data_IF_676904863562
#
_entry.id   IF_676904863562
#
_cell.length_a   1.000
_cell.length_b   1.000
_cell.length_c   1.000
_cell.angle_alpha   90.00
_cell.angle_beta   90.00
_cell.angle_gamma   90.00
#
_symmetry.space_group_name_H-M   'P 1'
#
loop_
_entity.id
_entity.type
_entity.pdbx_description
1 polymer ?
#
# COMPACT_ATOMS: atom_id res chain seq x y z
N UNK A 1 -23.42 28.59 -7.07
CA UNK A 1 -22.34 29.10 -8.47
C UNK A 1 -21.24 27.96 -7.97
N UNK A 2 -21.16 27.41 -8.85
CA UNK A 2 -20.13 26.14 -8.76
C UNK A 2 -18.43 26.91 -9.45
N UNK A 3 -17.64 26.65 -8.63
CA UNK A 3 -16.06 27.54 -9.06
C UNK A 3 -15.90 26.56 -10.23
N UNK A 4 -15.19 27.45 -11.18
CA UNK A 4 -14.87 26.52 -12.63
C UNK A 4 -13.73 25.39 -12.22
N UNK A 5 -13.34 24.97 -11.05
CA UNK A 5 -12.18 24.12 -10.26
C UNK A 5 -13.44 22.76 -10.36
N UNK A 6 -14.46 22.92 -10.22
CA UNK A 6 -15.52 21.76 -10.11
C UNK A 6 -15.64 20.61 -11.16
N UNK A 7 -15.21 21.45 -12.28
CA UNK A 7 -15.58 20.69 -13.78
C UNK A 7 -14.02 20.16 -14.34
N UNK A 8 -12.85 20.07 -13.58
CA UNK A 8 -11.38 19.92 -14.49
C UNK A 8 -11.40 18.27 -13.94
N UNK A 9 -11.20 17.32 -15.26
CA UNK A 9 -10.87 15.96 -14.90
C UNK A 9 -9.36 15.76 -14.54
N UNK A 10 -9.11 15.85 -12.96
CA UNK A 10 -8.09 16.03 -13.17
C UNK A 10 -7.49 14.36 -13.10
N UNK A 11 -8.17 13.37 -12.73
CA UNK A 11 -7.81 11.57 -12.84
C UNK A 11 -9.12 10.90 -13.58
N UNK A 12 -8.34 9.89 -13.89
CA UNK A 12 -9.56 9.10 -14.22
C UNK A 12 -9.10 7.60 -13.73
N UNK A 13 -10.40 7.05 -12.75
CA UNK A 13 -10.27 5.87 -11.85
C UNK A 13 -10.69 4.62 -13.05
N UNK A 14 -10.35 3.62 -13.07
CA UNK A 14 -11.05 2.78 -13.63
C UNK A 14 -10.61 1.18 -12.47
N UNK A 15 -11.10 0.09 -12.89
CA UNK A 15 -11.25 -1.23 -11.90
C UNK A 15 -10.54 -2.34 -12.97
N UNK A 16 -9.29 -2.24 -12.78
CA UNK A 16 -8.53 -3.66 -13.46
C UNK A 16 -9.48 -4.91 -13.01
N UNK A 17 -9.37 -5.54 -13.98
CA UNK A 17 -10.31 -6.71 -14.16
C UNK A 17 -9.50 -7.65 -14.31
N UNK A 18 -7.86 -7.67 -14.79
CA UNK A 18 -6.69 -8.70 -15.32
C UNK A 18 -5.74 -8.61 -14.12
N UNK A 19 -5.29 -10.00 -14.29
CA UNK A 19 -4.14 -10.12 -13.01
C UNK A 19 -2.74 -9.16 -13.41
N UNK A 20 -2.79 -8.01 -14.51
CA UNK A 20 -2.09 -7.00 -15.06
C UNK A 20 -2.16 -6.19 -14.12
N UNK A 21 -2.00 -6.41 -12.71
CA UNK A 21 -1.89 -4.71 -11.82
C UNK A 21 -1.87 -4.16 -10.86
N UNK A 22 -2.15 -5.97 -9.96
CA UNK A 22 -1.97 -5.48 -8.97
C UNK A 22 -1.19 -6.75 -7.92
N UNK A 23 -1.50 -7.17 -6.59
CA UNK A 23 -1.24 -8.41 -6.21
C UNK A 23 -2.63 -9.36 -6.17
N UNK A 24 -2.69 -10.47 -6.36
CA UNK A 24 -3.56 -11.32 -6.40
C UNK A 24 -3.82 -11.68 -5.09
N UNK A 25 -4.84 -12.95 -3.94
CA UNK A 25 -4.75 -12.80 -3.57
C UNK A 25 -3.67 -14.13 -2.65
N UNK A 26 -3.67 -14.99 -3.56
CA UNK A 26 -2.62 -16.28 -3.50
C UNK A 26 -1.28 -15.90 -3.49
N UNK A 27 -0.69 -14.78 -3.96
CA UNK A 27 0.55 -13.96 -4.15
C UNK A 27 1.36 -14.07 -3.03
N UNK A 28 0.53 -13.76 -1.96
CA UNK A 28 0.91 -13.06 -0.55
C UNK A 28 0.33 -13.80 0.55
N UNK A 29 -0.40 -14.69 0.13
CA UNK A 29 -0.99 -15.24 1.25
C UNK A 29 -0.20 -16.53 1.70
N UNK A 30 -0.11 -16.66 2.99
CA UNK A 30 0.50 -18.37 3.96
C UNK A 30 -0.19 -19.61 3.25
N UNK A 31 0.34 -20.31 3.43
CA UNK A 31 0.24 -21.93 3.51
C UNK A 31 -1.22 -22.23 4.29
N UNK A 32 -1.32 -21.60 5.30
CA UNK A 32 -2.28 -21.26 6.41
C UNK A 32 -3.47 -21.26 6.34
N UNK A 33 -3.22 -19.83 5.73
CA UNK A 33 -4.57 -19.19 5.60
C UNK A 33 -5.39 -19.62 4.66
N UNK A 34 -6.71 -19.22 5.42
CA UNK A 34 -8.18 -19.36 5.09
C UNK A 34 -8.59 -18.75 4.62
N UNK A 35 -9.97 -18.52 3.50
CA UNK A 35 -10.81 -17.60 2.40
C UNK A 35 -9.13 -16.96 2.13
N UNK A 36 -9.76 -15.93 1.03
CA UNK A 36 -8.69 -15.08 0.42
C UNK A 36 -10.08 -13.76 -0.20
N UNK A 37 -9.74 -12.35 0.31
CA UNK A 37 -10.66 -11.56 -0.97
C UNK A 37 -9.28 -10.69 -1.42
N UNK A 38 -9.80 -10.07 -2.98
CA UNK A 38 -9.12 -9.01 -2.87
C UNK A 38 -10.07 -7.76 -3.42
N UNK A 39 -9.90 -6.61 -2.60
CA UNK A 39 -10.31 -5.51 -3.14
C UNK A 39 -9.82 -4.59 -3.86
N UNK A 40 -9.85 -3.95 -5.11
CA UNK A 40 -9.35 -3.73 -6.29
C UNK A 40 -8.74 -4.55 -6.94
N UNK A 41 -8.10 -4.41 -7.94
CA UNK A 41 -6.78 -3.68 -7.73
C UNK A 41 -7.81 -2.32 -8.73
N UNK A 42 -7.71 -0.97 -8.12
CA UNK A 42 -8.13 0.40 -8.84
C UNK A 42 -7.04 1.29 -9.42
N UNK A 43 -6.69 1.30 -10.65
CA UNK A 43 -6.14 2.29 -11.71
C UNK A 43 -6.25 3.27 -11.44
N UNK A 44 -5.80 4.55 -11.14
CA UNK A 44 -5.59 6.02 -11.54
C UNK A 44 -4.68 6.41 -12.50
N UNK A 45 -5.02 7.03 -13.58
CA UNK A 45 -4.16 7.79 -14.89
C UNK A 45 -4.55 9.05 -14.52
N UNK A 46 -3.59 10.04 -15.28
CA UNK A 46 -4.21 11.04 -15.45
C UNK A 46 -5.27 11.95 -16.34
N UNK A 47 -6.04 12.45 -15.83
CA UNK A 47 -7.56 12.72 -16.74
C UNK A 47 -7.00 13.89 -18.13
N UNK A 48 -8.19 14.33 -18.38
CA UNK A 48 -7.84 15.64 -19.97
C UNK A 48 -7.48 16.84 -19.67
N UNK A 49 -7.85 17.01 -17.82
CA UNK A 49 -7.32 18.13 -17.24
C UNK A 49 -6.22 18.19 -16.28
N UNK A 50 -5.15 17.06 -16.14
CA UNK A 50 -4.44 17.26 -15.08
C UNK A 50 -3.65 17.70 -15.45
N UNK A 51 -2.92 18.73 -16.63
CA UNK A 51 -2.23 19.75 -16.41
C UNK A 51 -2.28 21.21 -15.13
N UNK A 52 -3.41 21.33 -15.60
CA UNK A 52 -4.13 22.07 -15.13
C UNK A 52 -5.09 22.13 -13.59
N UNK A 53 -4.68 21.13 -12.93
CA UNK A 53 -5.03 20.53 -11.87
C UNK A 53 -4.12 21.14 -10.91
N UNK A 54 -4.64 21.65 -9.99
CA UNK A 54 -3.78 22.14 -8.89
C UNK A 54 -3.38 21.21 -7.96
N UNK A 55 -2.03 21.00 -7.14
CA UNK A 55 -1.66 20.05 -6.69
C UNK A 55 -0.42 20.27 -5.94
N UNK A 56 -0.16 20.48 -4.43
CA UNK A 56 1.28 20.31 -3.91
C UNK A 56 1.21 19.07 -3.08
N UNK A 57 2.04 18.72 -2.92
CA UNK A 57 2.31 17.02 -1.71
C UNK A 57 1.88 17.90 -0.38
N UNK A 58 1.06 16.85 0.34
CA UNK A 58 0.52 17.07 1.26
C UNK A 58 2.01 17.75 2.54
N UNK A 59 1.70 18.40 3.63
CA UNK A 59 2.63 18.26 4.77
C UNK A 59 2.60 17.18 5.51
N UNK A 60 4.17 16.84 5.19
CA UNK A 60 3.72 15.26 6.47
C UNK A 60 3.60 16.13 7.81
N UNK A 61 3.06 15.01 7.83
CA UNK A 61 1.88 14.39 9.71
C UNK A 61 1.66 13.46 9.92
N UNK A 62 2.04 13.47 11.12
CA UNK A 62 2.18 11.77 11.73
C UNK A 62 0.71 11.52 12.30
N UNK A 63 0.25 12.12 12.19
CA UNK A 63 -1.45 12.08 13.40
C UNK A 63 -2.15 11.72 12.90
N UNK A 64 -2.14 11.05 11.41
CA UNK A 64 -3.06 10.85 10.20
C UNK A 64 -2.53 9.30 9.34
N UNK A 65 -3.74 8.17 9.42
CA UNK A 65 -2.81 7.41 8.03
C UNK A 65 -2.61 8.03 6.72
N UNK A 66 -1.29 8.08 6.75
CA UNK A 66 -0.28 8.41 6.01
C UNK A 66 -1.30 8.48 4.48
N UNK A 67 -1.33 9.83 3.98
CA UNK A 67 -2.33 10.55 2.80
C UNK A 67 -2.04 9.56 1.14
N UNK A 68 -0.99 8.85 1.18
CA UNK A 68 -0.64 7.82 0.32
C UNK A 68 -0.90 6.27 0.56
N UNK A 69 -1.12 6.39 1.84
CA UNK A 69 -1.99 4.61 2.38
C UNK A 69 -2.99 5.15 2.30
N UNK A 70 -3.72 6.14 1.63
CA UNK A 70 -5.40 5.90 1.58
C UNK A 70 -5.93 5.79 0.28
N UNK A 71 -6.32 4.36 -0.19
CA UNK A 71 -7.53 4.61 -1.44
C UNK A 71 -7.58 6.05 -2.32
N UNK A 72 -7.53 5.94 -3.19
CA UNK A 72 -8.28 6.94 -4.16
C UNK A 72 -7.93 8.52 -3.74
N UNK A 73 -6.81 8.56 -2.74
CA UNK A 73 -6.52 10.18 -2.95
C UNK A 73 -5.87 11.11 -4.41
N UNK A 74 -6.63 11.83 -4.88
CA UNK A 74 -6.70 12.10 -6.17
C UNK A 74 -5.81 13.05 -5.76
N UNK A 75 -6.06 13.99 -5.09
CA UNK A 75 -4.92 15.20 -5.10
C UNK A 75 -3.46 14.77 -4.83
N UNK A 76 -3.12 13.66 -4.39
CA UNK A 76 -1.58 13.39 -3.55
C UNK A 76 -1.36 12.48 -5.30
N UNK A 77 -2.23 12.02 -5.92
CA UNK A 77 -1.63 11.41 -7.21
C UNK A 77 -1.27 12.91 -8.30
N UNK A 78 -2.28 13.58 -8.37
CA UNK A 78 -2.72 15.03 -8.94
C UNK A 78 -1.05 15.54 -8.95
N UNK A 79 -0.26 15.81 -7.49
CA UNK A 79 0.71 16.26 -6.80
C UNK A 79 2.13 15.97 -7.45
N UNK A 80 1.87 14.20 -7.42
CA UNK A 80 3.30 13.43 -7.17
C UNK A 80 3.21 13.45 -8.97
N UNK A 81 2.52 14.17 -9.84
CA UNK A 81 2.71 14.09 -11.40
C UNK A 81 3.09 12.43 -11.64
N UNK A 82 2.51 11.81 -11.29
CA UNK A 82 2.80 10.07 -11.39
C UNK A 82 1.95 10.05 -12.78
N UNK A 83 1.89 9.01 -13.56
CA UNK A 83 2.02 8.62 -15.07
C UNK A 83 0.81 7.53 -14.74
N UNK A 84 0.67 6.93 -13.60
CA UNK A 84 -0.22 5.90 -12.88
C UNK A 84 -0.03 5.35 -11.61
N UNK A 85 -1.05 5.01 -11.14
CA UNK A 85 -1.55 4.51 -9.89
C UNK A 85 -1.91 3.52 -9.90
N UNK A 86 -1.73 2.41 -9.27
CA UNK A 86 -2.65 0.69 -8.65
C UNK A 86 -2.21 0.74 -7.24
N UNK A 87 -3.94 0.65 -6.72
CA UNK A 87 -3.55 0.13 -5.11
C UNK A 87 -4.94 -0.67 -5.44
N UNK A 88 -4.57 -1.44 -4.10
CA UNK A 88 -6.05 -2.46 -4.08
C UNK A 88 -5.71 -2.82 -2.24
N UNK A 89 -6.13 -3.98 -1.42
CA UNK A 89 -6.04 -4.44 -0.31
C UNK A 89 -6.63 -6.30 -0.81
N UNK A 90 -5.52 -6.98 0.11
CA UNK A 90 -5.59 -8.11 -0.34
C UNK A 90 -6.17 -8.71 1.85
N UNK A 91 -6.76 -9.28 1.69
CA UNK A 91 -7.50 -10.07 3.01
C UNK A 91 -7.12 -11.31 2.88
N UNK A 92 -6.84 -11.78 4.06
CA UNK A 92 -7.03 -13.44 4.24
C UNK A 92 -7.22 -13.49 5.52
N UNK A 93 -7.66 -14.92 6.41
CA UNK A 93 -7.62 -14.57 8.03
C UNK A 93 -6.79 -16.32 8.08
N UNK A 94 -6.01 -16.05 9.57
CA UNK A 94 -5.19 -17.24 9.93
C UNK A 94 -5.86 -17.62 11.11
N UNK A 95 -5.64 -19.12 10.84
CA UNK A 95 -6.75 -20.04 12.77
C UNK A 95 -6.00 -20.06 13.54
N UNK A 96 -5.29 -19.64 14.18
CA UNK A 96 -4.93 -19.91 14.99
C UNK A 96 -5.44 -20.43 16.25
N UNK A 97 -4.89 -22.34 16.20
CA UNK A 97 -5.60 -23.59 16.96
C UNK A 97 -4.89 -23.05 18.57
N UNK A 98 -5.96 -23.00 19.43
CA UNK A 98 -5.95 -22.39 20.91
C UNK A 98 -4.88 -23.25 21.21
N UNK A 99 -4.01 -22.77 22.40
CA UNK A 99 -2.82 -23.87 22.69
C UNK A 99 -3.62 -24.88 23.65
N UNK A 100 -2.90 -25.94 23.99
CA UNK A 100 -3.40 -27.56 23.98
C UNK A 100 -4.13 -27.42 25.38
N UNK A 101 -3.90 -26.91 26.11
CA UNK A 101 -4.49 -26.49 27.54
C UNK A 101 -5.84 -25.48 28.19
N UNK A 102 -6.65 -25.02 26.72
CA UNK A 102 -7.76 -24.37 26.50
C UNK A 102 -8.40 -26.07 25.72
N UNK A 103 -9.44 -26.82 26.59
CA UNK A 103 -10.05 -27.66 25.57
C UNK A 103 -11.58 -26.76 25.88
N UNK A 104 -12.23 -27.11 24.45
CA UNK A 104 -13.90 -25.93 24.71
C UNK A 104 -14.11 -24.65 24.61
N UNK A 105 -13.67 -24.29 22.78
CA UNK A 105 -14.36 -23.56 21.91
C UNK A 105 -13.87 -24.09 20.68
N UNK A 106 -14.45 -24.72 20.03
CA UNK A 106 -13.93 -25.56 18.50
C UNK A 106 -14.29 -25.31 17.23
N UNK A 107 -13.87 -23.45 17.61
CA UNK A 107 -13.75 -22.29 16.26
C UNK A 107 -12.39 -21.91 16.87
N UNK A 108 -11.56 -21.93 15.51
CA UNK A 108 -10.14 -21.32 15.52
C UNK A 108 -10.36 -20.12 15.81
N UNK A 109 -9.20 -19.26 16.65
CA UNK A 109 -9.77 -17.75 16.47
C UNK A 109 -9.22 -17.16 14.44
N UNK A 110 -9.81 -16.78 14.38
CA UNK A 110 -9.73 -16.60 13.07
C UNK A 110 -8.86 -15.12 13.29
N UNK A 111 -7.55 -14.62 12.89
CA UNK A 111 -6.76 -13.42 12.79
C UNK A 111 -7.03 -12.86 11.25
N UNK A 112 -7.62 -11.64 10.99
CA UNK A 112 -8.06 -11.21 9.89
C UNK A 112 -6.55 -10.45 9.82
N UNK A 113 -6.12 -10.68 8.93
CA UNK A 113 -4.56 -10.08 8.43
C UNK A 113 -4.90 -9.69 6.54
N UNK A 114 -4.13 -8.30 6.40
CA UNK A 114 -4.61 -7.88 5.23
C UNK A 114 -3.04 -7.23 4.85
N UNK A 115 -2.85 -6.51 3.55
CA UNK A 115 -1.86 -6.19 2.98
C UNK A 115 -2.75 -4.79 2.07
N UNK A 116 -2.82 -3.37 2.51
CA UNK A 116 -3.10 -2.77 1.33
C UNK A 116 -1.81 -2.52 0.51
N UNK A 117 -2.00 -2.89 -0.80
CA UNK A 117 -0.85 -2.21 -1.39
C UNK A 117 -1.09 -0.80 -2.40
N UNK A 118 0.53 0.03 -3.11
CA UNK A 118 0.10 0.71 -3.92
C UNK A 118 1.38 0.70 -4.73
N UNK A 119 1.34 0.82 -5.98
CA UNK A 119 2.05 1.08 -6.98
C UNK A 119 2.02 2.77 -7.89
N UNK A 120 3.27 3.71 -7.93
CA UNK A 120 3.05 5.11 -8.24
C UNK A 120 3.81 5.03 -9.63
N UNK A 121 3.83 4.66 -10.34
CA UNK A 121 4.49 4.84 -11.61
C UNK A 121 4.91 6.63 -11.59
N UNK A 122 5.98 7.18 -11.50
CA UNK A 122 6.33 8.49 -12.06
C UNK A 122 6.72 8.94 -13.56
N UNK A 123 6.95 10.01 -13.75
CA UNK A 123 7.82 10.66 -15.20
C UNK A 123 9.04 10.62 -14.61
N UNK A 124 9.81 10.82 -15.52
CA UNK A 124 11.24 10.23 -15.29
C UNK A 124 11.85 11.71 -14.90
N UNK A 125 12.60 11.42 -14.02
CA UNK A 125 13.46 12.45 -13.05
C UNK A 125 12.03 12.63 -11.85
N UNK A 126 11.37 12.26 -11.58
CA UNK A 126 10.64 12.41 -10.83
C UNK A 126 10.11 14.22 -10.21
N UNK A 127 9.41 14.98 -11.19
CA UNK A 127 9.26 16.10 -11.59
C UNK A 127 8.33 16.61 -10.21
N UNK A 128 7.57 15.82 -9.58
CA UNK A 128 7.00 16.20 -8.29
C UNK A 128 7.56 15.82 -6.93
N UNK A 129 8.76 15.42 -6.98
CA UNK A 129 9.66 15.04 -5.99
C UNK A 129 9.02 14.29 -4.86
N UNK A 130 8.32 13.01 -5.45
CA UNK A 130 7.54 12.42 -4.54
C UNK A 130 8.47 11.01 -3.67
N UNK A 131 9.41 11.12 -4.78
CA UNK A 131 10.26 10.01 -3.78
C UNK A 131 10.72 10.11 -2.66
N UNK A 132 11.44 11.81 -2.52
CA UNK A 132 12.13 12.05 -1.15
C UNK A 132 10.95 12.75 -0.44
N UNK A 133 9.70 12.66 -0.74
CA UNK A 133 8.06 13.21 0.29
C UNK A 133 8.30 11.82 0.37
N UNK A 134 8.19 10.68 0.15
CA UNK A 134 7.57 9.35 0.72
C UNK A 134 8.65 8.95 1.64
N UNK A 135 9.68 8.78 1.41
CA UNK A 135 11.33 8.85 2.46
C UNK A 135 10.81 9.65 3.21
N UNK A 136 10.45 10.61 3.41
CA UNK A 136 10.52 11.91 4.46
C UNK A 136 9.58 11.04 5.42
N UNK A 137 8.45 10.95 4.71
CA UNK A 137 6.80 10.64 5.65
C UNK A 137 7.36 9.44 6.28
N UNK A 138 7.47 8.45 6.01
CA UNK A 138 8.10 7.10 6.05
C UNK A 138 9.18 7.00 7.24
N UNK A 139 10.14 7.97 6.75
CA UNK A 139 11.06 8.01 8.29
C UNK A 139 10.69 9.17 9.38
N UNK A 140 9.62 9.80 9.11
CA UNK A 140 9.79 10.98 10.00
C UNK A 140 8.44 10.28 11.11
N UNK A 141 7.46 9.85 10.63
CA UNK A 141 5.94 9.66 10.65
C UNK A 141 6.24 8.17 11.41
N UNK A 142 6.76 7.02 10.63
CA UNK A 142 6.76 5.59 10.64
C UNK A 142 8.11 4.79 11.56
N UNK A 143 8.96 5.92 11.74
CA UNK A 143 10.11 5.53 12.45
C UNK A 143 10.83 4.38 11.59
N UNK A 144 10.92 4.52 10.28
CA UNK A 144 11.12 3.53 9.12
C UNK A 144 12.98 3.88 9.40
N UNK A 145 13.47 2.31 9.35
CA UNK A 145 15.00 2.04 8.84
C UNK A 145 14.88 1.23 7.66
N UNK A 146 15.89 1.86 6.90
CA UNK A 146 16.57 1.41 5.50
C UNK A 146 16.83 0.04 5.98
N UNK A 147 16.47 -0.93 5.43
CA UNK A 147 16.52 -2.49 5.11
C UNK A 147 16.62 -3.08 3.34
N UNK A 148 17.11 -4.44 3.78
CA UNK A 148 17.44 -4.94 2.38
C UNK A 148 16.12 -6.07 2.80
N UNK A 149 15.21 -6.10 1.78
CA UNK A 149 13.93 -7.07 1.78
C UNK A 149 14.08 -8.10 0.42
N UNK A 150 14.28 -9.00 0.77
CA UNK A 150 14.03 -9.88 -0.73
C UNK A 150 14.85 -9.41 -1.68
N UNK A 151 15.96 -8.85 -1.03
CA UNK A 151 17.06 -8.12 -2.01
C UNK A 151 16.89 -6.91 -2.63
N UNK A 152 15.99 -6.17 -2.32
CA UNK A 152 15.65 -4.83 -2.23
C UNK A 152 15.80 -4.11 -1.19
N UNK A 153 16.36 -2.54 -1.42
CA UNK A 153 16.28 -1.31 -0.49
C UNK A 153 15.30 -1.31 -0.42
N UNK A 154 14.35 -1.33 0.89
CA UNK A 154 13.12 -0.88 1.36
C UNK A 154 13.66 0.40 2.23
N UNK A 155 12.23 1.25 2.62
CA UNK A 155 12.58 1.58 4.32
C UNK A 155 11.56 0.96 5.09
N UNK A 156 11.30 0.43 6.18
CA UNK A 156 10.77 -0.30 6.78
C UNK A 156 10.01 0.30 8.22
N UNK A 157 8.80 0.68 8.53
CA UNK A 157 8.26 1.65 9.83
C UNK A 157 7.12 0.97 9.79
N UNK A 158 6.82 1.40 11.34
CA UNK A 158 5.31 1.02 11.98
C UNK A 158 4.66 2.50 11.70
N UNK A 159 3.13 2.32 11.11
CA UNK A 159 2.43 3.24 11.36
C UNK A 159 0.37 2.34 12.42
N UNK A 160 -0.14 3.14 12.35
CA UNK A 160 -1.36 3.29 13.24
C UNK A 160 -2.00 1.83 12.09
N UNK A 161 -2.24 0.85 12.54
CA UNK A 161 -3.43 -0.10 11.89
C UNK A 161 -5.00 0.77 11.40
N UNK A 162 -5.16 0.81 9.91
CA UNK A 162 -6.84 1.14 9.38
C UNK A 162 -8.02 0.52 10.04
N UNK A 163 -7.27 -0.80 10.44
CA UNK A 163 -8.42 -1.92 10.96
C UNK A 163 -8.52 -1.70 12.77
N UNK A 164 -7.68 -0.94 13.48
CA UNK A 164 -7.52 -0.63 14.53
C UNK A 164 -7.05 -1.86 15.85
N UNK A 165 -6.00 -2.92 14.96
CA UNK A 165 -5.71 -4.01 15.25
C UNK A 165 -4.26 -4.16 16.37
N UNK A 166 -3.57 -2.90 15.78
CA UNK A 166 -2.42 -2.85 16.64
C UNK A 166 -1.52 -1.83 15.84
N UNK A 167 0.09 -1.70 16.06
CA UNK A 167 0.65 -0.71 14.87
C UNK A 167 0.45 -2.19 13.49
N UNK A 168 0.71 -1.55 12.80
CA UNK A 168 0.92 -2.07 11.40
C UNK A 168 2.11 -1.48 10.39
N UNK A 169 2.88 -2.92 9.69
CA UNK A 169 3.98 -2.54 9.10
C UNK A 169 4.15 -2.09 8.05
N UNK A 170 4.50 -1.05 7.86
CA UNK A 170 4.78 -0.16 6.47
C UNK A 170 6.16 -0.58 5.74
N UNK A 171 5.99 -0.78 4.43
CA UNK A 171 6.90 -1.25 3.70
C UNK A 171 7.10 -0.01 2.28
N UNK A 172 7.76 0.59 2.35
CA UNK A 172 8.46 1.33 1.22
C UNK A 172 9.49 0.81 0.18
N UNK A 173 9.10 0.85 -0.84
CA UNK A 173 10.33 0.25 -1.84
C UNK A 173 10.02 1.47 -3.53
N UNK A 174 11.12 1.80 -3.25
CA UNK A 174 11.83 2.97 -4.80
C UNK A 174 12.27 2.52 -5.53
N UNK A 175 12.11 2.54 -7.03
CA UNK A 175 13.06 2.48 -8.17
C UNK A 175 13.53 4.26 -8.48
N UNK A 176 14.12 4.19 -9.50
CA UNK A 176 14.47 5.69 -10.38
C UNK A 176 12.96 6.39 -10.74
N UNK A 177 11.75 5.54 -11.54
CA UNK A 177 10.85 6.06 -11.89
C UNK A 177 9.48 5.71 -11.53
N UNK A 178 9.73 4.67 -10.05
CA UNK A 178 8.40 4.66 -9.13
C UNK A 178 8.69 4.34 -7.87
N UNK A 179 7.47 4.47 -7.40
CA UNK A 179 7.66 3.78 -6.07
C UNK A 179 6.13 3.23 -5.39
N UNK A 180 6.58 2.02 -4.69
CA UNK A 180 5.14 1.13 -4.28
C UNK A 180 5.57 1.02 -2.79
N UNK A 181 4.35 1.00 -1.96
CA UNK A 181 4.40 0.64 -0.88
C UNK A 181 3.48 -1.05 -0.34
N UNK A 182 3.68 -1.07 0.68
CA UNK A 182 2.99 -2.13 1.11
C UNK A 182 2.67 -2.01 2.74
N UNK A 183 0.94 -1.92 3.25
CA UNK A 183 0.78 -1.99 4.24
C UNK A 183 0.35 -3.07 4.84
N UNK A 184 1.22 -3.50 5.87
CA UNK A 184 1.00 -5.09 6.58
C UNK A 184 -0.36 -4.88 7.94
N UNK A 185 -1.30 -5.17 8.49
CA UNK A 185 -1.97 -4.67 8.85
C UNK A 185 -2.92 -5.89 9.49
N UNK A 186 -3.06 -6.34 10.67
CA UNK A 186 -3.73 -7.77 11.25
C UNK A 186 -3.47 -7.70 12.43
N UNK A 187 -4.31 -8.86 13.19
CA UNK A 187 -4.35 -8.93 14.74
C UNK A 187 -2.76 -9.94 15.19
N UNK A 188 -2.18 -10.49 14.12
CA UNK A 188 -1.14 -11.38 14.32
C UNK A 188 0.57 -10.30 13.97
N UNK A 189 1.48 -10.26 14.91
CA UNK A 189 2.00 -10.02 13.79
C UNK A 189 3.34 -10.72 13.52
N UNK A 190 3.42 -10.47 11.92
CA UNK A 190 4.17 -11.11 10.85
C UNK A 190 6.05 -11.69 11.67
N UNK A 191 5.73 -12.79 11.57
CA UNK A 191 7.88 -13.24 11.52
C UNK A 191 8.51 -12.54 10.48
N UNK A 192 9.61 -11.72 10.93
CA UNK A 192 10.58 -11.24 10.06
C UNK A 192 10.51 -12.02 8.89
N UNK A 193 10.57 -13.09 8.37
CA UNK A 193 11.03 -14.57 7.30
C UNK A 193 9.49 -14.13 6.51
N UNK A 194 8.29 -14.51 7.31
CA UNK A 194 6.87 -14.18 6.49
C UNK A 194 7.03 -12.58 5.85
N UNK A 195 7.25 -11.62 6.70
CA UNK A 195 7.52 -10.07 6.36
C UNK A 195 8.20 -10.38 4.97
N UNK A 196 9.33 -10.77 4.81
CA UNK A 196 10.60 -10.91 3.79
C UNK A 196 10.04 -11.36 2.49
N UNK A 197 9.71 -12.81 2.72
CA UNK A 197 8.54 -13.50 1.80
C UNK A 197 7.64 -12.56 1.29
N UNK A 198 6.35 -11.97 2.14
CA UNK A 198 5.66 -11.03 1.10
C UNK A 198 5.89 -9.93 0.25
N UNK A 199 7.10 -9.34 1.16
CA UNK A 199 7.75 -8.29 0.37
C UNK A 199 8.25 -8.80 -1.11
N UNK A 200 9.71 -9.45 -0.78
CA UNK A 200 10.02 -10.28 -1.91
C UNK A 200 8.90 -10.69 -3.45
N UNK A 201 7.68 -11.32 -3.01
CA UNK A 201 6.91 -11.37 -3.44
C UNK A 201 6.15 -10.24 -4.37
N UNK A 202 5.75 -9.58 -3.71
CA UNK A 202 4.82 -8.10 -3.88
C UNK A 202 5.70 -6.76 -4.36
N UNK A 203 7.15 -7.15 -4.16
CA UNK A 203 8.07 -6.23 -5.35
C UNK A 203 8.56 -6.71 -6.06
N UNK A 204 8.34 -8.38 -6.79
CA UNK A 204 8.40 -8.68 -8.06
C UNK A 204 6.81 -8.12 -9.17
N UNK A 205 6.01 -7.62 -8.10
CA UNK A 205 4.43 -7.71 -9.11
C UNK A 205 4.27 -6.43 -8.97
N UNK A 206 4.58 -5.20 -8.06
CA UNK A 206 4.73 -4.11 -8.01
C UNK A 206 5.50 -3.45 -8.85
N UNK A 207 6.81 -3.69 -8.66
CA UNK A 207 7.86 -3.11 -9.25
C UNK A 207 8.79 -3.69 -10.10
N UNK A 208 8.57 -4.57 -11.24
CA UNK A 208 9.21 -5.52 -12.04
C UNK A 208 10.32 -4.45 -12.70
N UNK A 209 11.33 -5.40 -12.24
CA UNK A 209 13.27 -4.99 -12.59
C UNK A 209 13.49 -4.21 -14.06
#
# INVERSE_FOLDING_TARGET
MLTPLDTLRCVVQRTITTDRGGLPPDSVKPAEAVGAATEGPVETVPGADAAACPGALPAAGCDEPSPWSRPGDERFFTASRATRRVEGVVTWSLVSKPPPSQSAAADGVNDLQSIGYGVLNLKRGDPGRVLAYLERVVRQCDSAIPLSVGGRRALVGTVTSQFRQGPADVVLLTSQDAAAWLLLDGTTQLSDTELARIVSVAASRLLPS
#
